data_IF_816822728120
#
_entry.id   IF_816822728120
#
_cell.length_a   1.000
_cell.length_b   1.000
_cell.length_c   1.000
_cell.angle_alpha   90.00
_cell.angle_beta   90.00
_cell.angle_gamma   90.00
#
_symmetry.space_group_name_H-M   'P 1'
#
loop_
_entity.id
_entity.type
_entity.pdbx_description
1 polymer ?
#
# COMPACT_ATOMS: atom_id res chain seq x y z
N UNK A 1 47.98 -26.08 -64.79
CA UNK A 1 48.75 -27.54 -63.84
C UNK A 1 47.48 -28.20 -63.66
N UNK A 2 47.34 -29.62 -64.37
CA UNK A 2 47.91 -30.74 -64.28
C UNK A 2 47.56 -31.42 -62.91
N UNK A 3 47.10 -32.51 -62.26
CA UNK A 3 46.60 -34.03 -62.95
C UNK A 3 45.91 -34.52 -62.15
N UNK A 4 44.23 -34.97 -62.37
CA UNK A 4 44.08 -36.38 -62.86
C UNK A 4 44.13 -37.69 -62.32
N UNK A 5 43.15 -38.07 -61.92
CA UNK A 5 42.79 -39.65 -61.61
C UNK A 5 40.99 -39.45 -61.07
N UNK A 6 39.93 -41.00 -62.02
CA UNK A 6 39.09 -42.07 -61.29
C UNK A 6 40.34 -42.88 -61.23
N UNK A 7 39.15 -44.05 -61.08
CA UNK A 7 38.58 -44.70 -59.81
C UNK A 7 38.88 -46.03 -60.04
N UNK A 8 38.40 -46.93 -58.20
CA UNK A 8 38.50 -47.69 -57.76
C UNK A 8 37.02 -48.71 -57.19
N UNK A 9 36.04 -49.00 -57.62
CA UNK A 9 35.51 -49.60 -56.96
C UNK A 9 35.92 -50.78 -57.10
N UNK A 10 35.63 -51.32 -55.69
CA UNK A 10 36.18 -52.71 -54.95
C UNK A 10 34.67 -52.73 -54.10
N UNK A 11 33.79 -53.88 -54.54
CA UNK A 11 32.47 -53.97 -53.97
C UNK A 11 32.61 -54.81 -52.40
N UNK A 12 32.12 -54.71 -51.84
CA UNK A 12 31.76 -55.63 -50.04
C UNK A 12 30.06 -55.74 -50.71
N UNK A 13 29.68 -56.75 -50.53
CA UNK A 13 28.24 -57.13 -49.96
C UNK A 13 28.55 -57.20 -48.14
N UNK A 14 28.11 -56.89 -47.86
CA UNK A 14 27.86 -56.55 -46.27
C UNK A 14 26.29 -56.26 -46.05
N UNK A 15 25.30 -57.56 -45.50
CA UNK A 15 24.14 -57.00 -45.29
C UNK A 15 24.15 -56.72 -43.67
N UNK A 16 23.17 -55.90 -43.21
CA UNK A 16 23.16 -55.64 -41.48
C UNK A 16 22.26 -53.73 -41.83
N UNK A 17 20.99 -54.21 -41.30
CA UNK A 17 20.41 -52.99 -40.04
C UNK A 17 19.73 -52.36 -41.07
N UNK A 18 18.13 -52.04 -41.14
CA UNK A 18 17.74 -51.32 -40.66
C UNK A 18 17.45 -50.56 -39.42
N UNK A 19 17.89 -49.50 -39.20
CA UNK A 19 18.24 -49.06 -38.02
C UNK A 19 17.13 -47.88 -38.04
N UNK A 20 15.96 -47.83 -37.22
CA UNK A 20 15.15 -46.80 -37.40
C UNK A 20 15.66 -45.49 -36.72
N UNK A 21 16.15 -44.62 -36.87
CA UNK A 21 16.77 -42.88 -36.38
C UNK A 21 15.63 -42.50 -35.66
N UNK A 22 15.85 -43.18 -34.62
CA UNK A 22 15.72 -42.26 -33.15
C UNK A 22 15.73 -40.39 -33.65
N UNK A 23 15.13 -39.92 -34.02
CA UNK A 23 14.77 -38.68 -33.85
C UNK A 23 13.84 -38.40 -32.10
N UNK A 24 14.86 -37.71 -31.23
CA UNK A 24 14.34 -36.98 -30.06
C UNK A 24 12.37 -36.60 -30.15
N UNK A 25 11.53 -37.10 -29.65
CA UNK A 25 10.25 -35.55 -29.82
C UNK A 25 10.55 -34.79 -29.41
N UNK A 26 10.35 -33.59 -30.41
CA UNK A 26 10.43 -32.32 -30.16
C UNK A 26 9.56 -32.28 -28.77
N UNK A 27 10.13 -32.16 -28.06
CA UNK A 27 9.61 -31.49 -26.33
C UNK A 27 8.36 -30.29 -26.68
N UNK A 28 7.14 -30.87 -26.87
CA UNK A 28 5.83 -29.80 -27.39
C UNK A 28 6.14 -28.68 -25.47
N UNK A 29 6.58 -27.59 -26.22
CA UNK A 29 5.74 -26.76 -24.96
C UNK A 29 4.71 -26.70 -24.05
N UNK A 30 5.76 -26.54 -22.91
CA UNK A 30 4.38 -27.65 -21.90
C UNK A 30 2.86 -27.01 -22.13
N UNK A 31 2.27 -27.67 -21.85
CA UNK A 31 0.72 -27.54 -22.54
C UNK A 31 0.05 -26.62 -21.12
N UNK A 32 0.25 -25.31 -21.02
CA UNK A 32 -0.65 -25.12 -20.32
C UNK A 32 -2.30 -24.97 -20.29
N UNK A 33 -2.37 -25.92 -18.86
CA UNK A 33 -3.40 -26.31 -18.17
C UNK A 33 -4.85 -25.00 -18.35
N UNK A 34 -5.48 -25.06 -19.27
CA UNK A 34 -6.17 -24.09 -19.05
C UNK A 34 -7.38 -23.49 -18.27
N UNK A 35 -7.66 -24.67 -17.22
CA UNK A 35 -8.45 -24.69 -16.03
C UNK A 35 -7.33 -24.08 -14.94
N UNK A 36 -6.22 -24.08 -15.25
CA UNK A 36 -5.46 -23.44 -13.94
C UNK A 36 -4.94 -22.02 -14.75
N UNK A 37 -4.83 -21.85 -15.66
CA UNK A 37 -4.96 -20.39 -16.53
C UNK A 37 -6.18 -19.66 -15.52
N UNK A 38 -7.39 -20.32 -16.03
CA UNK A 38 -8.08 -19.15 -15.52
C UNK A 38 -8.69 -19.60 -14.12
N UNK A 39 -8.08 -20.08 -13.27
CA UNK A 39 -7.71 -20.19 -12.12
C UNK A 39 -6.89 -18.93 -11.47
N UNK A 40 -6.16 -19.14 -11.85
CA UNK A 40 -4.92 -17.34 -11.84
C UNK A 40 -5.49 -16.88 -11.90
N UNK A 41 -6.14 -16.42 -13.45
CA UNK A 41 -6.42 -14.97 -13.51
C UNK A 41 -7.32 -14.54 -12.67
N UNK A 42 -8.60 -15.54 -12.58
CA UNK A 42 -9.64 -14.99 -11.38
C UNK A 42 -8.78 -14.66 -9.78
N UNK A 43 -8.34 -15.21 -9.55
CA UNK A 43 -7.16 -15.04 -8.16
C UNK A 43 -6.70 -13.88 -8.91
N UNK A 44 -5.80 -13.11 -9.78
CA UNK A 44 -5.23 -11.94 -9.81
C UNK A 44 -6.78 -11.06 -10.14
N UNK A 45 -7.89 -10.98 -10.55
CA UNK A 45 -8.92 -10.34 -10.61
C UNK A 45 -9.34 -9.69 -9.19
N UNK A 46 -9.65 -11.00 -8.59
CA UNK A 46 -9.99 -10.78 -7.38
C UNK A 46 -8.88 -9.94 -6.06
N UNK A 47 -7.95 -9.94 -6.05
CA UNK A 47 -6.38 -9.73 -5.80
C UNK A 47 -6.67 -8.03 -6.10
N UNK A 48 -6.67 -7.91 -7.68
CA UNK A 48 -6.96 -6.21 -8.06
C UNK A 48 -8.01 -5.34 -7.89
N UNK A 49 -9.26 -5.76 -7.85
CA UNK A 49 -10.73 -5.61 -6.98
C UNK A 49 -10.36 -5.28 -5.74
N UNK A 50 -9.98 -5.90 -4.91
CA UNK A 50 -9.73 -5.62 -3.74
C UNK A 50 -8.49 -4.18 -3.54
N UNK A 51 -7.47 -4.37 -4.13
CA UNK A 51 -6.64 -3.20 -4.43
C UNK A 51 -7.37 -2.42 -4.48
N UNK A 52 -7.89 -2.20 -5.46
CA UNK A 52 -8.98 -0.89 -6.27
C UNK A 52 -9.71 -0.27 -5.37
N UNK A 53 -10.77 -0.82 -4.39
CA UNK A 53 -11.70 -0.70 -3.65
C UNK A 53 -10.55 0.00 -2.49
N UNK A 54 -9.29 -0.36 -2.04
CA UNK A 54 -8.73 0.11 -1.11
C UNK A 54 -8.22 1.49 -0.99
N UNK A 55 -7.65 1.44 -2.62
CA UNK A 55 -7.12 2.83 -2.89
C UNK A 55 -8.25 3.80 -3.36
N UNK A 56 -9.42 2.85 -3.57
CA UNK A 56 -10.68 3.96 -3.84
C UNK A 56 -11.69 4.13 -2.81
N UNK A 57 -11.51 3.92 -1.81
CA UNK A 57 -13.14 3.55 -0.83
C UNK A 57 -14.35 4.23 -1.06
N UNK A 58 -15.46 3.53 -1.13
CA UNK A 58 -16.31 4.27 -1.86
C UNK A 58 -16.93 4.87 -0.37
N UNK A 59 -17.29 5.90 -0.48
CA UNK A 59 -17.68 6.38 0.19
C UNK A 59 -19.33 6.32 0.35
N UNK A 60 -20.03 5.12 0.75
CA UNK A 60 -21.66 5.00 0.76
C UNK A 60 -22.69 6.18 0.95
N UNK A 61 -23.35 6.48 -0.09
CA UNK A 61 -23.72 7.74 0.66
C UNK A 61 -24.93 7.29 1.94
N UNK A 62 -24.83 6.98 3.17
CA UNK A 62 -26.25 6.88 3.96
C UNK A 62 -25.27 5.88 5.69
N UNK A 63 -24.06 5.83 4.88
CA UNK A 63 -23.01 4.93 6.27
C UNK A 63 -23.04 6.15 7.19
N UNK A 64 -23.18 6.86 8.11
CA UNK A 64 -22.94 7.37 9.28
C UNK A 64 -22.04 7.07 9.98
N UNK A 65 -22.07 5.48 9.59
CA UNK A 65 -20.88 4.92 10.39
C UNK A 65 -19.67 4.35 9.05
N UNK A 66 -18.48 4.85 9.91
CA UNK A 66 -16.98 4.28 8.83
C UNK A 66 -16.80 2.97 8.93
N UNK A 67 -17.81 2.05 9.19
CA UNK A 67 -17.39 0.70 9.10
C UNK A 67 -17.37 0.08 8.25
N UNK A 68 -18.16 0.63 7.37
CA UNK A 68 -17.97 -0.15 5.75
C UNK A 68 -17.41 0.11 4.37
N UNK A 69 -16.64 1.45 5.02
CA UNK A 69 -15.87 2.25 4.21
C UNK A 69 -14.38 1.01 3.00
N UNK A 70 -14.25 0.21 3.42
CA UNK A 70 -13.68 -1.59 2.87
C UNK A 70 -14.29 -2.68 3.10
N UNK A 71 -15.92 -2.69 3.30
CA UNK A 71 -16.56 -3.92 3.37
C UNK A 71 -16.17 -4.31 1.77
N UNK A 72 -16.38 -4.16 1.06
CA UNK A 72 -15.98 -4.38 -0.46
C UNK A 72 -14.77 -5.44 -0.63
N UNK A 73 -13.21 -4.28 -0.07
CA UNK A 73 -12.14 -5.04 0.18
C UNK A 73 -12.01 -6.22 0.32
N UNK A 74 -12.64 -6.55 2.09
CA UNK A 74 -12.68 -7.51 3.27
C UNK A 74 -13.48 -8.59 2.19
N UNK A 75 -14.54 -8.63 1.29
CA UNK A 75 -15.21 -9.41 0.48
C UNK A 75 -14.54 -10.22 -0.80
N UNK A 76 -13.63 -9.50 -1.41
CA UNK A 76 -12.90 -10.12 -1.98
C UNK A 76 -12.03 -11.00 -2.08
N UNK A 77 -11.06 -10.33 -0.72
CA UNK A 77 -10.21 -11.23 -0.21
C UNK A 77 -10.63 -12.59 0.65
N UNK A 78 -11.81 -12.08 1.09
CA UNK A 78 -12.31 -13.88 1.63
C UNK A 78 -12.57 -14.54 0.58
N UNK A 79 -12.94 -14.54 -1.08
CA UNK A 79 -13.38 -15.06 -1.59
C UNK A 79 -11.79 -15.95 -2.60
N UNK A 80 -10.86 -14.52 -2.70
CA UNK A 80 -9.82 -14.86 -3.35
C UNK A 80 -8.91 -15.68 -1.97
N UNK A 81 -9.14 -16.02 -0.43
CA UNK A 81 -8.46 -17.04 0.45
C UNK A 81 -9.26 -18.29 0.32
N UNK A 82 -10.95 -18.34 -0.10
CA UNK A 82 -11.50 -19.65 -0.31
C UNK A 82 -11.08 -20.19 -1.62
N UNK A 83 -10.77 -19.44 -2.81
CA UNK A 83 -10.39 -19.80 -4.51
C UNK A 83 -8.83 -20.45 -3.91
N UNK A 84 -7.90 -19.82 -2.98
CA UNK A 84 -6.26 -20.34 -2.80
C UNK A 84 -6.60 -21.51 -2.02
N UNK A 85 -6.90 -22.08 -1.47
CA UNK A 85 -7.26 -23.38 -0.56
C UNK A 85 -8.14 -24.25 -1.26
N UNK A 86 -8.96 -23.74 -2.47
CA UNK A 86 -9.64 -24.61 -3.19
C UNK A 86 -8.36 -25.24 -4.64
N UNK A 87 -7.52 -24.87 -4.44
CA UNK A 87 -6.43 -24.49 -5.93
C UNK A 87 -5.68 -25.81 -6.29
N UNK A 88 -6.35 -26.98 -6.04
CA UNK A 88 -5.90 -28.25 -6.59
C UNK A 88 -5.76 -28.95 -7.95
N UNK A 89 -4.79 -29.11 -8.89
CA UNK A 89 -4.90 -29.79 -9.99
C UNK A 89 -5.66 -30.66 -10.15
N UNK A 90 -6.99 -30.72 -10.69
CA UNK A 90 -7.23 -31.90 -11.18
C UNK A 90 -6.41 -33.31 -11.99
N UNK A 91 -6.03 -34.24 -10.90
CA UNK A 91 -5.70 -35.34 -11.13
C UNK A 91 -6.45 -36.27 -11.93
N UNK A 92 -6.27 -35.71 -13.58
CA UNK A 92 -7.33 -37.04 -14.57
C UNK A 92 -6.89 -38.29 -13.89
N UNK A 93 -7.73 -39.01 -13.37
CA UNK A 93 -8.54 -40.56 -13.22
C UNK A 93 -9.43 -40.38 -12.79
N UNK A 94 -10.72 -40.56 -14.32
CA UNK A 94 -11.78 -41.85 -13.76
C UNK A 94 -11.34 -42.82 -12.86
N UNK A 95 -12.06 -42.76 -11.93
CA UNK A 95 -11.47 -44.05 -10.62
C UNK A 95 -13.10 -43.39 -10.20
N UNK A 96 -14.21 -44.12 -10.50
CA UNK A 96 -15.01 -44.02 -9.36
C UNK A 96 -14.78 -45.27 -8.22
N UNK A 97 -14.02 -44.44 -7.17
CA UNK A 97 -14.29 -45.37 -5.77
C UNK A 97 -13.67 -44.10 -4.70
N UNK A 98 -14.91 -44.33 -4.15
CA UNK A 98 -15.06 -43.48 -2.40
C UNK A 98 -13.45 -43.41 -1.42
N UNK A 99 -13.07 -42.50 -2.16
CA UNK A 99 -11.86 -42.13 -1.17
C UNK A 99 -11.52 -40.34 -0.79
N UNK A 100 -12.60 -39.88 0.30
CA UNK A 100 -12.43 -38.30 0.27
C UNK A 100 -10.68 -38.18 1.18
N UNK A 101 -9.85 -38.52 0.31
CA UNK A 101 -8.84 -37.57 0.42
C UNK A 101 -8.29 -36.69 -0.89
N UNK A 102 -9.63 -35.58 -1.17
CA UNK A 102 -8.86 -34.75 -1.58
C UNK A 102 -7.26 -33.67 -1.38
N UNK A 103 -6.39 -34.04 -1.70
CA UNK A 103 -5.01 -33.59 -1.63
C UNK A 103 -5.54 -32.16 -2.27
N UNK A 104 -5.92 -31.55 -1.68
CA UNK A 104 -6.27 -30.08 -1.82
C UNK A 104 -4.45 -29.12 -1.97
N UNK A 105 -4.36 -29.01 -3.52
CA UNK A 105 -3.45 -27.78 -3.78
C UNK A 105 -3.86 -26.40 -3.30
N UNK A 106 -2.87 -25.54 -2.39
CA UNK A 106 -2.80 -24.69 -1.48
C UNK A 106 -1.66 -23.43 -2.81
N UNK A 107 -2.76 -22.16 -2.95
CA UNK A 107 -2.16 -21.13 -3.47
C UNK A 107 -1.29 -20.33 -2.78
N UNK A 108 -0.19 -20.70 -2.29
CA UNK A 108 0.77 -19.79 -1.25
C UNK A 108 0.83 -18.50 -1.61
N UNK A 109 1.19 -18.26 -2.67
CA UNK A 109 1.63 -16.83 -2.95
C UNK A 109 0.25 -15.99 -3.49
N UNK A 110 -1.04 -16.30 -3.65
CA UNK A 110 -2.53 -15.63 -3.56
C UNK A 110 -2.43 -15.49 -2.52
N UNK A 111 -2.36 -16.35 -1.34
CA UNK A 111 -3.13 -16.67 -0.02
C UNK A 111 -2.00 -14.99 0.72
N UNK A 112 -0.77 -15.38 0.53
CA UNK A 112 -0.07 -14.41 0.80
C UNK A 112 -0.73 -12.96 0.50
N UNK A 113 -0.55 -12.49 -0.64
CA UNK A 113 -1.05 -11.13 -1.38
C UNK A 113 -2.44 -10.83 -0.72
N UNK A 114 -3.28 -12.18 -0.76
CA UNK A 114 -4.51 -11.48 0.34
C UNK A 114 -4.76 -11.41 1.62
N UNK A 115 -3.78 -12.23 2.02
CA UNK A 115 -3.19 -12.10 4.04
C UNK A 115 -2.67 -10.59 4.02
N UNK A 116 -1.70 -10.12 3.20
CA UNK A 116 -1.21 -8.34 3.12
C UNK A 116 -1.79 -7.88 3.28
N UNK A 117 -2.97 -8.12 2.20
CA UNK A 117 -3.70 -6.80 1.52
C UNK A 117 -4.87 -6.65 3.10
N UNK A 118 -5.11 -7.92 3.42
CA UNK A 118 -6.13 -7.97 4.82
C UNK A 118 -5.38 -7.02 5.76
N UNK A 119 -4.42 -7.66 6.08
CA UNK A 119 -4.01 -6.94 7.38
C UNK A 119 -3.66 -5.63 7.26
N UNK A 120 -3.23 -4.44 6.15
CA UNK A 120 -3.11 -3.08 5.64
C UNK A 120 -5.07 -3.00 5.74
N UNK A 121 -5.94 -3.47 5.26
CA UNK A 121 -7.27 -3.06 5.34
C UNK A 121 -7.63 -3.18 6.68
N UNK A 122 -7.73 -4.07 7.40
CA UNK A 122 -8.05 -3.97 8.96
C UNK A 122 -7.51 -3.03 9.59
N UNK A 123 -6.15 -2.13 9.32
CA UNK A 123 -5.17 -1.33 9.84
C UNK A 123 -6.48 -0.25 9.94
N UNK A 124 -6.91 0.04 8.34
CA UNK A 124 -7.43 1.21 8.12
C UNK A 124 -8.91 0.86 8.63
N UNK A 125 -8.86 -0.06 9.01
CA UNK A 125 -10.59 -0.41 9.67
C UNK A 125 -10.22 0.08 11.40
N UNK A 126 -8.67 0.07 11.78
CA UNK A 126 -8.97 0.15 13.65
C UNK A 126 -9.12 -1.06 13.93
N UNK A 127 -9.52 -2.09 13.03
CA UNK A 127 -9.56 -3.66 13.86
C UNK A 127 -7.92 -4.30 13.97
N UNK A 128 -7.48 -3.96 15.00
CA UNK A 128 -6.18 -3.93 15.42
C UNK A 128 -6.28 -5.70 15.84
N UNK A 129 -7.22 -6.62 15.91
CA UNK A 129 -7.27 -8.01 16.63
C UNK A 129 -7.17 -8.56 15.05
N UNK A 130 -7.98 -8.78 14.47
CA UNK A 130 -8.27 -8.81 13.13
C UNK A 130 -6.62 -8.62 12.41
N UNK A 131 -6.35 -7.77 12.55
CA UNK A 131 -4.86 -7.60 11.63
C UNK A 131 -3.57 -8.99 12.67
N UNK A 132 -3.57 -8.64 13.50
CA UNK A 132 -3.07 -9.54 14.81
C UNK A 132 -3.37 -11.33 14.17
N UNK A 133 -4.56 -11.81 13.88
CA UNK A 133 -4.63 -12.94 13.50
C UNK A 133 -4.22 -13.12 12.22
N UNK A 134 -3.75 -11.98 11.24
CA UNK A 134 -3.20 -12.19 9.82
C UNK A 134 -1.72 -12.27 10.23
N UNK A 135 -1.03 -11.20 11.33
CA UNK A 135 0.93 -11.98 11.27
C UNK A 135 1.11 -13.07 10.47
N UNK A 136 0.87 -14.38 11.20
CA UNK A 136 1.78 -15.61 10.95
C UNK A 136 1.45 -15.88 9.29
N UNK A 137 0.67 -15.52 8.51
CA UNK A 137 0.24 -15.38 7.55
C UNK A 137 1.28 -14.31 6.39
N UNK A 138 1.70 -13.64 6.94
CA UNK A 138 2.34 -12.20 6.05
C UNK A 138 4.02 -12.39 6.73
N UNK A 139 4.42 -12.58 7.84
CA UNK A 139 5.60 -12.71 8.14
C UNK A 139 6.89 -13.27 7.72
N UNK A 140 6.58 -13.87 6.87
CA UNK A 140 7.43 -14.80 5.57
C UNK A 140 6.81 -14.88 4.03
N UNK A 141 7.93 -14.62 3.30
CA UNK A 141 7.35 -14.72 2.13
C UNK A 141 7.40 -16.12 1.76
N UNK A 142 6.46 -16.48 0.49
CA UNK A 142 6.94 -18.04 0.04
C UNK A 142 7.48 -18.05 -1.05
N UNK A 143 7.98 -19.48 -1.18
CA UNK A 143 9.24 -19.84 -1.55
C UNK A 143 9.19 -19.21 -3.08
N UNK A 144 8.35 -19.39 -3.63
CA UNK A 144 8.01 -19.01 -5.43
C UNK A 144 8.50 -17.63 -5.06
N UNK A 145 7.96 -16.51 -4.45
CA UNK A 145 8.83 -15.19 -4.04
C UNK A 145 9.50 -15.04 -3.97
N UNK A 146 10.33 -16.10 -2.98
CA UNK A 146 11.98 -15.66 -2.51
C UNK A 146 12.43 -15.88 -3.89
N UNK A 147 12.05 -17.03 -5.19
CA UNK A 147 12.76 -17.77 -5.81
C UNK A 147 12.79 -16.77 -7.18
N UNK A 148 11.65 -16.08 -7.35
CA UNK A 148 11.65 -15.10 -8.33
C UNK A 148 12.39 -13.89 -8.12
N UNK A 149 13.14 -13.29 -6.87
CA UNK A 149 13.54 -12.39 -6.93
C UNK A 149 13.19 -10.98 -6.91
N UNK A 150 11.93 -10.99 -7.12
CA UNK A 150 11.18 -9.86 -7.73
C UNK A 150 10.94 -8.59 -6.31
N UNK A 151 11.46 -7.36 -6.41
CA UNK A 151 11.50 -6.48 -5.42
C UNK A 151 10.25 -6.73 -4.67
N UNK A 152 9.22 -6.01 -5.91
CA UNK A 152 7.96 -6.07 -4.97
C UNK A 152 7.56 -6.94 -3.48
N UNK A 153 7.66 -7.90 -3.70
CA UNK A 153 7.34 -8.78 -2.57
C UNK A 153 8.05 -8.46 -1.16
N UNK A 154 9.38 -8.18 -1.40
CA UNK A 154 10.16 -7.55 -0.33
C UNK A 154 9.88 -6.24 0.24
N UNK A 155 9.52 -5.63 -0.74
CA UNK A 155 9.14 -3.84 -0.44
C UNK A 155 7.64 -4.13 0.44
N UNK A 156 6.78 -4.95 0.25
CA UNK A 156 5.56 -5.46 0.80
C UNK A 156 6.01 -6.08 2.17
N UNK A 157 6.57 -6.57 2.47
CA UNK A 157 7.43 -7.33 3.52
C UNK A 157 7.95 -6.28 4.52
N UNK A 158 8.55 -5.93 3.84
CA UNK A 158 9.39 -4.92 5.29
C UNK A 158 8.48 -3.56 5.26
N UNK A 159 6.96 -3.38 4.11
CA UNK A 159 6.17 -1.85 4.95
C UNK A 159 5.37 -2.50 5.56
N UNK A 160 5.14 -3.94 5.96
CA UNK A 160 3.78 -4.14 6.81
C UNK A 160 5.04 -4.65 8.15
N UNK A 161 5.89 -5.28 8.11
CA UNK A 161 6.84 -4.74 9.32
C UNK A 161 6.95 -3.74 9.76
N UNK A 162 7.38 -2.77 8.90
CA UNK A 162 7.72 -1.27 9.39
C UNK A 162 7.00 -0.40 10.57
N UNK A 163 5.20 -0.88 9.81
CA UNK A 163 3.96 -0.77 10.09
C UNK A 163 3.89 -1.05 11.53
N UNK A 164 3.43 -2.54 11.48
CA UNK A 164 3.21 -2.95 13.02
C UNK A 164 4.44 -2.72 14.15
N UNK A 165 5.69 -2.47 13.44
CA UNK A 165 6.66 -2.03 14.62
C UNK A 165 6.42 -0.94 15.42
N UNK A 166 5.16 0.25 14.70
CA UNK A 166 5.04 1.38 14.75
C UNK A 166 3.66 1.21 15.72
N UNK A 167 2.40 0.32 15.31
CA UNK A 167 1.23 0.67 15.74
C UNK A 167 1.71 -0.42 17.39
N UNK A 168 3.01 -1.70 17.55
CA UNK A 168 2.87 -1.79 19.03
C UNK A 168 2.56 -1.30 19.83
N UNK A 169 1.74 -1.25 20.76
CA UNK A 169 1.99 -0.43 22.21
C UNK A 169 2.57 -0.87 23.09
N UNK A 170 3.66 -0.45 23.36
CA UNK A 170 4.84 -0.60 24.55
C UNK A 170 6.09 -0.50 24.47
N UNK A 171 6.36 -0.89 23.04
CA UNK A 171 8.08 -0.52 22.95
C UNK A 171 8.61 1.05 22.71
N UNK A 172 8.85 1.48 23.63
CA UNK A 172 9.19 3.31 23.36
C UNK A 172 10.60 3.08 22.19
N UNK A 173 11.36 1.77 22.35
CA UNK A 173 12.68 2.14 21.05
C UNK A 173 12.10 1.56 20.12
N UNK A 174 10.74 1.26 19.55
CA UNK A 174 10.69 0.90 18.20
C UNK A 174 10.90 1.41 16.97
N UNK A 175 11.45 3.05 17.43
CA UNK A 175 11.46 3.87 16.52
C UNK A 175 12.76 3.50 15.32
N UNK A 176 13.92 3.71 15.71
CA UNK A 176 14.90 3.65 14.81
C UNK A 176 14.72 1.97 14.36
N UNK A 177 14.35 0.75 15.02
CA UNK A 177 13.83 -0.38 13.96
C UNK A 177 12.66 -0.14 13.20
N UNK A 178 11.71 0.53 12.88
CA UNK A 178 11.13 1.21 12.22
C UNK A 178 11.48 1.83 11.08
N UNK A 179 12.26 2.82 11.31
CA UNK A 179 12.67 3.34 10.06
C UNK A 179 13.30 2.38 9.57
N UNK A 180 14.45 1.66 10.02
CA UNK A 180 15.46 1.24 9.28
C UNK A 180 14.36 0.04 8.48
N UNK A 181 13.22 -0.96 8.82
CA UNK A 181 12.27 -1.47 7.82
C UNK A 181 12.35 -0.51 6.71
N UNK A 182 11.42 0.89 6.85
CA UNK A 182 10.90 1.45 6.13
C UNK A 182 12.27 1.88 4.75
N UNK A 183 12.89 1.78 5.32
CA UNK A 183 14.48 2.36 4.40
C UNK A 183 14.18 0.96 3.24
N UNK A 184 14.81 -0.20 4.12
CA UNK A 184 14.64 -1.30 3.54
C UNK A 184 13.17 -1.44 2.34
N UNK A 185 12.30 -1.17 2.61
CA UNK A 185 10.97 -1.28 2.20
C UNK A 185 10.80 -0.10 0.62
N UNK A 186 11.59 0.91 1.05
CA UNK A 186 11.44 2.27 0.06
C UNK A 186 12.73 1.67 -0.80
N UNK A 187 13.40 1.02 -0.62
CA UNK A 187 14.80 0.64 -1.46
C UNK A 187 13.89 -0.28 -2.58
N UNK A 188 13.45 -1.64 -1.89
CA UNK A 188 12.90 -2.73 -3.13
C UNK A 188 11.48 -1.62 -3.83
N UNK A 189 10.99 -0.99 -3.16
CA UNK A 189 9.74 -0.10 -3.96
C UNK A 189 10.59 0.56 -4.80
N UNK A 190 11.20 1.35 -4.82
CA UNK A 190 12.06 2.12 -5.75
C UNK A 190 12.63 1.48 -6.89
N UNK A 191 13.44 -0.19 -6.76
CA UNK A 191 13.63 -1.10 -7.67
C UNK A 191 12.41 -1.60 -8.30
N UNK A 192 11.25 -1.63 -7.96
CA UNK A 192 9.93 -2.18 -8.57
C UNK A 192 9.08 -0.89 -9.24
N UNK A 193 9.03 -0.15 -8.64
CA UNK A 193 8.65 1.26 -9.60
C UNK A 193 9.14 1.86 -11.14
N UNK A 194 10.75 0.98 -10.85
CA UNK A 194 11.61 1.21 -11.79
C UNK A 194 11.82 0.23 -13.06
N UNK A 195 10.62 -0.52 -12.94
CA UNK A 195 10.53 -2.36 -13.93
C UNK A 195 9.25 -2.14 -14.37
N UNK A 196 8.38 -1.60 -13.38
CA UNK A 196 6.55 -1.78 -13.86
C UNK A 196 6.45 -1.86 -15.26
N UNK A 197 5.68 -2.78 -15.57
CA UNK A 197 5.50 -2.26 -17.20
C UNK A 197 4.11 -1.84 -16.94
N UNK A 198 4.05 -0.65 -18.28
CA UNK A 198 2.77 0.15 -17.69
C UNK A 198 1.68 -0.58 -18.35
N UNK A 199 1.09 -1.49 -18.01
CA UNK A 199 -0.03 -2.27 -18.09
C UNK A 199 -0.05 -3.20 -16.78
N UNK A 200 0.43 -3.35 -16.12
CA UNK A 200 0.54 -4.12 -14.78
C UNK A 200 -0.61 -3.72 -13.82
N UNK A 201 -1.48 -3.20 -13.51
CA UNK A 201 -2.41 -2.66 -12.75
C UNK A 201 -2.40 -3.37 -11.40
N UNK A 202 -2.11 -5.24 -10.70
CA UNK A 202 -1.70 -5.07 -9.56
C UNK A 202 -0.70 -4.38 -8.73
N UNK A 203 0.62 -4.89 -9.86
CA UNK A 203 1.61 -4.06 -8.98
C UNK A 203 1.49 -2.71 -8.84
N UNK A 204 0.68 -1.63 -9.95
CA UNK A 204 0.72 -0.48 -9.62
C UNK A 204 -0.24 -0.15 -8.52
N UNK A 205 -1.19 -1.04 -8.21
CA UNK A 205 -2.28 -0.86 -6.90
C UNK A 205 -1.39 -1.43 -6.09
N UNK A 206 -0.72 -2.05 -5.58
CA UNK A 206 0.03 -2.61 -4.53
C UNK A 206 1.48 -1.63 -4.44
N UNK A 207 2.06 -1.12 -5.16
CA UNK A 207 2.81 0.07 -5.18
C UNK A 207 2.02 1.55 -4.51
N UNK A 208 0.81 1.97 -4.71
CA UNK A 208 0.54 2.83 -4.44
C UNK A 208 0.05 2.46 -2.63
N UNK A 209 -0.39 1.47 -2.41
CA UNK A 209 -0.69 0.99 -1.12
C UNK A 209 0.56 1.14 -0.54
N UNK A 210 1.48 0.44 -1.14
CA UNK A 210 2.82 0.37 0.07
C UNK A 210 3.71 1.77 -0.07
N UNK A 211 3.26 2.90 -0.78
CA UNK A 211 3.95 3.79 -0.95
C UNK A 211 2.81 4.80 0.21
N UNK A 212 2.35 4.88 0.09
CA UNK A 212 0.92 5.52 1.39
C UNK A 212 1.18 4.85 2.34
N UNK A 213 1.51 3.49 2.53
CA UNK A 213 1.76 3.44 3.76
C UNK A 213 3.18 3.87 4.81
N UNK A 214 4.23 3.60 3.71
CA UNK A 214 5.40 4.00 4.04
C UNK A 214 5.35 5.71 4.67
N UNK A 215 4.14 6.42 3.74
CA UNK A 215 4.28 8.18 4.19
C UNK A 215 3.80 7.90 5.12
N UNK A 216 2.46 7.44 5.38
CA UNK A 216 1.69 7.32 6.84
C UNK A 216 2.96 7.01 8.16
N UNK A 217 3.56 5.52 7.93
CA UNK A 217 4.45 5.35 8.50
C UNK A 217 5.27 6.08 9.41
N UNK A 218 6.25 7.20 7.92
CA UNK A 218 7.31 7.90 8.06
C UNK A 218 6.91 9.18 9.37
N UNK A 219 5.52 9.86 8.63
CA UNK A 219 4.52 10.79 9.21
C UNK A 219 4.15 10.54 10.60
N UNK A 220 3.89 8.98 11.20
CA UNK A 220 4.04 8.75 12.40
C UNK A 220 4.98 8.94 13.28
N UNK A 221 5.97 8.26 12.59
CA UNK A 221 7.25 8.39 13.57
C UNK A 221 7.75 9.86 13.72
N UNK A 222 7.52 10.93 12.79
CA UNK A 222 7.92 11.93 12.76
C UNK A 222 7.03 13.15 13.84
N UNK A 223 5.55 12.59 13.97
CA UNK A 223 4.96 13.16 14.63
C UNK A 223 4.92 12.88 16.37
N UNK A 224 5.73 11.82 16.82
CA UNK A 224 6.02 10.96 17.98
C UNK A 224 6.97 11.63 18.60
N UNK A 225 8.12 12.16 18.05
CA UNK A 225 9.10 12.97 18.04
C UNK A 225 8.82 14.46 18.64
N UNK A 226 7.61 15.22 18.49
CA UNK A 226 7.40 16.21 18.41
C UNK A 226 6.51 16.12 19.60
N UNK A 227 5.92 15.07 20.34
CA UNK A 227 5.21 15.26 21.42
C UNK A 227 6.31 15.08 22.58
N UNK A 228 6.13 16.63 23.83
CA UNK A 228 7.21 16.52 24.66
C UNK A 228 7.16 15.58 25.89
N UNK A 229 8.54 14.64 25.41
CA UNK A 229 8.79 13.84 26.74
C UNK A 229 8.17 14.95 28.16
N UNK A 230 7.56 13.47 28.98
CA UNK A 230 7.51 14.50 30.56
C UNK A 230 8.38 14.88 31.11
N UNK A 231 8.68 16.53 31.52
CA UNK A 231 10.14 16.93 32.16
C UNK A 231 11.19 16.70 31.59
N UNK A 232 11.74 17.52 30.82
CA UNK A 232 13.33 18.16 30.75
C UNK A 232 13.23 19.17 30.05
N UNK A 233 13.75 20.20 30.60
CA UNK A 233 13.95 21.68 30.57
C UNK A 233 14.81 22.11 28.87
N UNK A 234 14.74 23.01 28.63
CA UNK A 234 15.49 23.80 27.53
C UNK A 234 15.64 23.19 25.94
N UNK A 235 14.58 23.83 24.89
CA UNK A 235 14.75 24.24 23.87
C UNK A 235 13.69 25.07 23.53
N UNK A 236 14.53 26.30 23.05
CA UNK A 236 13.77 27.93 22.84
C UNK A 236 12.37 27.26 21.61
N UNK A 237 11.16 28.34 21.76
CA UNK A 237 10.28 28.16 20.91
C UNK A 237 10.21 28.25 19.15
N UNK A 238 11.00 27.42 18.62
CA UNK A 238 11.01 27.66 17.62
C UNK A 238 11.76 26.11 16.28
N UNK A 239 12.57 25.58 17.57
CA UNK A 239 13.49 23.90 17.40
C UNK A 239 12.91 22.95 16.75
N UNK A 240 11.17 22.80 17.28
CA UNK A 240 10.91 21.42 17.84
C UNK A 240 10.15 20.35 16.49
N UNK A 241 10.35 21.38 15.53
CA UNK A 241 8.93 21.13 14.19
C UNK A 241 9.86 20.03 13.24
N UNK A 242 10.66 20.35 13.06
CA UNK A 242 11.56 20.13 11.57
C UNK A 242 12.04 18.31 11.81
N UNK A 243 11.67 17.43 10.86
CA UNK A 243 12.52 16.48 10.35
C UNK A 243 13.89 16.20 10.40
N UNK A 244 14.74 15.19 10.83
CA UNK A 244 16.26 15.18 10.81
C UNK A 244 16.23 15.10 8.95
N UNK A 245 17.10 15.25 8.55
CA UNK A 245 18.11 15.26 7.03
C UNK A 245 17.65 13.87 6.46
N UNK A 246 17.93 12.96 7.53
CA UNK A 246 17.51 11.81 7.11
C UNK A 246 16.04 11.02 6.63
N UNK A 247 15.88 11.55 7.95
CA UNK A 247 14.07 11.14 7.77
C UNK A 247 13.50 11.84 6.76
N UNK A 248 13.91 13.35 6.40
CA UNK A 248 13.14 14.08 5.59
C UNK A 248 13.52 13.08 4.13
N UNK A 249 15.00 12.92 3.74
CA UNK A 249 15.49 12.25 2.37
C UNK A 249 14.15 11.18 2.34
N UNK A 250 14.62 10.44 3.15
CA UNK A 250 13.55 8.74 2.75
C UNK A 250 11.67 9.37 2.95
N UNK A 251 11.63 10.32 3.38
CA UNK A 251 10.33 10.66 2.91
C UNK A 251 9.95 11.45 1.57
N UNK A 252 10.95 12.06 0.93
CA UNK A 252 10.70 12.81 -0.03
C UNK A 252 11.30 11.46 -1.35
N UNK A 253 11.76 10.90 -1.01
CA UNK A 253 11.71 9.23 -2.30
C UNK A 253 10.70 8.31 -2.04
N UNK A 254 9.76 8.29 -0.95
CA UNK A 254 8.97 7.81 -1.31
C UNK A 254 7.98 8.42 -1.95
N UNK A 255 7.76 9.79 -1.36
CA UNK A 255 6.56 10.84 -2.01
C UNK A 255 7.40 11.17 -3.63
N UNK A 256 8.64 11.09 -4.02
CA UNK A 256 8.59 10.88 -5.57
C UNK A 256 8.11 9.75 -6.31
N UNK A 257 8.22 8.44 -5.37
CA UNK A 257 7.77 7.04 -6.18
C UNK A 257 6.42 7.21 -6.40
N UNK A 258 5.34 8.23 -5.42
CA UNK A 258 4.36 8.20 -5.25
C UNK A 258 3.97 8.98 -6.63
N UNK A 259 4.37 10.26 -7.28
CA UNK A 259 4.45 11.05 -7.89
C UNK A 259 4.61 10.63 -9.00
N UNK A 260 5.86 9.62 -9.52
CA UNK A 260 5.88 8.42 -10.45
C UNK A 260 5.03 8.25 -10.53
N UNK A 261 4.22 7.27 -9.30
CA UNK A 261 3.22 6.05 -10.06
C UNK A 261 1.38 7.53 -10.16
N UNK A 262 1.23 8.02 -9.48
CA UNK A 262 0.16 9.17 -10.30
C UNK A 262 0.54 9.83 -11.21
N UNK A 263 1.33 9.80 -12.31
CA UNK A 263 1.65 9.50 -13.93
C UNK A 263 0.89 8.99 -14.64
N UNK A 264 0.61 7.67 -14.41
CA UNK A 264 0.14 6.71 -15.02
C UNK A 264 -0.58 5.72 -14.37
N UNK A 265 -1.28 6.26 -13.02
CA UNK A 265 -2.17 5.05 -12.24
C UNK A 265 -2.63 6.28 -11.45
N UNK A 266 -3.69 6.90 -12.11
CA UNK A 266 -4.66 7.87 -11.80
C UNK A 266 -5.35 8.21 -9.63
N UNK A 267 -5.96 6.99 -9.45
CA UNK A 267 -6.06 6.23 -8.20
C UNK A 267 -4.98 7.54 -7.00
N UNK A 268 -3.64 7.14 -7.43
CA UNK A 268 -2.68 7.81 -6.39
C UNK A 268 -2.29 9.35 -6.08
N UNK A 269 -3.01 9.84 -7.23
CA UNK A 269 -3.20 11.39 -7.52
C UNK A 269 -3.61 12.17 -6.22
N UNK A 270 -4.60 12.01 -5.31
CA UNK A 270 -5.41 12.20 -4.27
C UNK A 270 -4.58 12.26 -3.27
N UNK A 271 -3.55 10.86 -2.94
CA UNK A 271 -2.68 11.20 -1.97
C UNK A 271 -1.10 11.86 -2.09
N UNK A 272 -0.66 12.32 -3.19
CA UNK A 272 0.30 13.30 -3.42
C UNK A 272 0.10 14.58 -2.87
N UNK A 273 -1.45 15.22 -2.51
CA UNK A 273 -1.44 16.37 -2.09
C UNK A 273 -0.89 16.46 -0.29
N UNK A 274 -1.56 15.56 0.25
CA UNK A 274 -1.90 15.33 1.84
C UNK A 274 -0.10 15.17 2.12
N UNK A 275 0.49 14.27 1.29
CA UNK A 275 2.17 14.24 1.19
C UNK A 275 3.05 15.04 1.01
N UNK A 276 2.49 15.38 -0.04
CA UNK A 276 3.41 16.72 -0.19
C UNK A 276 3.34 18.16 0.77
N UNK A 277 1.97 18.09 1.44
CA UNK A 277 1.97 18.73 2.68
C UNK A 277 2.57 18.97 3.37
N UNK A 278 2.57 17.30 3.93
CA UNK A 278 3.46 16.58 5.33
C UNK A 278 5.00 17.18 5.10
N UNK A 279 5.60 16.57 3.79
CA UNK A 279 6.84 17.10 3.01
C UNK A 279 7.24 18.24 3.90
N UNK A 280 6.47 19.44 3.57
CA UNK A 280 6.57 20.81 3.41
C UNK A 280 7.14 20.87 4.83
N UNK A 281 5.79 20.57 5.48
CA UNK A 281 5.90 20.54 6.96
C UNK A 281 7.26 20.08 7.98
N UNK A 282 7.08 18.71 7.08
CA UNK A 282 8.77 18.27 7.72
C UNK A 282 9.86 18.93 7.59
N UNK A 283 9.94 19.37 6.49
CA UNK A 283 10.89 20.50 5.89
C UNK A 283 11.16 21.82 6.27
N UNK A 284 10.19 22.16 7.63
CA UNK A 284 9.79 23.52 7.89
C UNK A 284 9.87 24.80 6.74
N UNK A 285 8.80 24.19 5.26
CA UNK A 285 9.04 25.17 4.31
C UNK A 285 7.85 26.41 4.47
N UNK A 286 7.86 27.41 3.61
CA UNK A 286 7.18 27.98 3.84
C UNK A 286 5.63 27.37 3.50
N UNK A 287 4.78 28.39 4.75
CA UNK A 287 3.28 27.56 4.92
C UNK A 287 2.51 27.88 3.73
N UNK A 288 2.27 29.08 2.90
CA UNK A 288 1.43 29.37 2.03
C UNK A 288 1.09 28.24 0.97
N UNK A 289 2.63 27.66 0.26
CA UNK A 289 1.96 26.35 -0.18
C UNK A 289 2.01 25.30 0.23
N UNK A 290 2.00 24.98 1.60
CA UNK A 290 1.63 24.06 2.21
C UNK A 290 0.15 24.14 2.65
N UNK A 291 -0.53 25.65 3.12
CA UNK A 291 -1.91 25.92 2.80
C UNK A 291 -2.54 25.56 2.29
N UNK A 292 -2.28 25.75 0.74
CA UNK A 292 -2.78 25.61 -0.61
C UNK A 292 -2.95 24.09 -0.64
N UNK A 293 -2.07 23.32 -0.17
CA UNK A 293 -2.17 22.00 -0.52
C UNK A 293 -2.81 20.97 0.46
N UNK A 294 -2.97 21.47 1.49
CA UNK A 294 -4.01 20.97 2.45
C UNK A 294 -6.03 21.90 2.70
N UNK A 295 -5.74 23.16 2.05
CA UNK A 295 -6.84 22.84 1.21
C UNK A 295 -7.16 22.59 0.19
N UNK A 296 -6.46 22.04 -0.68
CA UNK A 296 -7.10 21.39 -1.86
C UNK A 296 -7.36 19.75 -1.94
N UNK A 297 -6.53 19.15 -0.25
CA UNK A 297 -6.98 17.94 0.23
C UNK A 297 -8.20 17.91 1.00
N UNK A 298 -8.57 18.84 1.38
CA UNK A 298 -10.00 19.65 2.59
C UNK A 298 -10.86 19.66 1.34
N UNK A 299 -11.18 20.22 0.26
CA UNK A 299 -12.05 20.37 -1.03
C UNK A 299 -13.10 19.60 -1.56
N UNK A 300 -14.09 19.45 -1.34
CA UNK A 300 -15.08 18.64 -2.14
C UNK A 300 -14.90 19.20 -3.77
N UNK A 301 -14.03 19.06 -4.37
CA UNK A 301 -14.32 19.44 -5.77
C UNK A 301 -15.28 18.84 -6.32
N UNK A 302 -16.74 19.25 -6.30
CA UNK A 302 -18.01 18.44 -7.33
C UNK A 302 -17.60 19.79 -8.03
N UNK A 303 -17.16 19.44 -9.57
CA UNK A 303 -17.04 20.48 -10.95
C UNK A 303 -18.52 21.12 -10.65
N UNK A 304 -18.21 22.20 -11.51
CA UNK A 304 -19.32 23.59 -11.56
C UNK A 304 -20.39 22.51 -11.94
N UNK A 305 -21.71 22.57 -11.62
CA UNK A 305 -22.96 22.17 -11.72
C UNK A 305 -23.50 22.59 -13.40
N UNK A 306 -22.82 22.43 -14.31
CA UNK A 306 -23.42 22.96 -15.72
C UNK A 306 -24.13 21.44 -16.14
N UNK A 307 -25.46 22.16 -16.89
CA UNK A 307 -26.51 21.42 -17.37
C UNK A 307 -25.18 20.20 -18.47
N UNK A 308 -25.44 19.02 -18.62
CA UNK A 308 -25.15 18.82 -20.07
C UNK A 308 -23.75 18.43 -20.12
N UNK A 309 -23.46 17.09 -19.71
CA UNK A 309 -21.60 16.93 -20.32
C UNK A 309 -20.66 15.46 -19.84
N UNK A 310 -20.68 14.87 -20.51
CA UNK A 310 -20.34 13.45 -20.00
C UNK A 310 -19.51 13.73 -19.21
N UNK A 311 -19.53 12.56 -17.95
CA UNK A 311 -19.11 12.41 -16.95
C UNK A 311 -17.68 13.18 -16.57
N UNK A 312 -17.21 14.67 -16.51
CA UNK A 312 -16.00 15.01 -16.18
C UNK A 312 -15.89 14.00 -14.86
N UNK A 313 -14.49 13.36 -15.57
CA UNK A 313 -13.91 12.67 -14.47
C UNK A 313 -13.41 12.98 -13.47
N UNK A 314 -14.39 13.07 -12.26
CA UNK A 314 -14.13 13.58 -10.77
C UNK A 314 -12.74 13.19 -10.37
N UNK A 315 -11.74 14.21 -10.10
CA UNK A 315 -10.81 13.91 -9.01
C UNK A 315 -11.73 13.00 -7.56
N UNK A 316 -11.02 12.10 -7.76
CA UNK A 316 -11.64 11.06 -6.57
C UNK A 316 -11.93 11.79 -4.90
N UNK A 317 -12.94 11.56 -4.57
CA UNK A 317 -13.22 12.38 -3.18
C UNK A 317 -12.28 12.38 -1.76
N UNK A 318 -11.91 13.09 -1.04
CA UNK A 318 -11.01 12.54 -0.06
C UNK A 318 -11.80 11.73 0.87
N UNK A 319 -10.92 10.72 1.62
CA UNK A 319 -11.88 9.97 2.71
C UNK A 319 -12.01 10.63 3.59
N UNK A 320 -12.73 9.72 4.79
CA UNK A 320 -12.94 10.52 6.10
C UNK A 320 -11.80 11.08 6.75
N UNK A 321 -10.84 9.45 6.96
CA UNK A 321 -9.50 9.67 7.54
C UNK A 321 -8.60 10.58 6.94
N UNK A 322 -8.53 11.15 5.65
CA UNK A 322 -7.52 11.91 4.69
C UNK A 322 -8.04 12.91 4.95
N UNK A 323 -8.94 13.44 5.27
CA UNK A 323 -9.99 14.63 5.20
C UNK A 323 -9.63 14.83 7.20
N UNK A 324 -9.72 14.25 7.74
CA UNK A 324 -9.61 14.64 9.78
C UNK A 324 -8.18 14.38 9.20
N UNK A 325 -6.70 13.90 8.97
CA UNK A 325 -5.39 14.08 8.74
C UNK A 325 -5.40 15.80 8.15
N UNK A 326 -6.05 15.69 7.63
CA UNK A 326 -5.43 16.88 7.15
C UNK A 326 -5.98 18.43 7.63
N UNK A 327 -6.88 18.03 8.77
CA UNK A 327 -7.10 19.16 9.23
C UNK A 327 -6.47 19.04 10.98
N UNK A 328 -6.25 17.78 11.38
CA UNK A 328 -4.92 18.39 12.02
C UNK A 328 -3.96 18.27 11.58
N UNK A 329 -3.43 18.08 10.49
CA UNK A 329 -2.02 19.03 9.96
C UNK A 329 -2.38 20.37 10.17
N UNK A 330 -3.37 20.77 9.56
CA UNK A 330 -3.47 22.47 9.41
C UNK A 330 -3.51 22.95 11.21
N UNK A 331 -4.53 22.19 11.68
CA UNK A 331 -4.59 23.09 12.85
C UNK A 331 -3.56 22.71 13.78
N UNK A 332 -2.45 21.98 14.09
CA UNK A 332 -1.16 22.00 14.29
C UNK A 332 -0.33 22.52 14.05
N UNK A 333 -0.30 22.54 12.52
CA UNK A 333 1.52 23.14 12.26
C UNK A 333 1.62 24.22 11.21
N UNK A 334 0.00 25.06 10.91
CA UNK A 334 -0.37 25.88 10.20
C UNK A 334 0.04 27.15 11.14
N UNK A 335 0.94 28.45 10.88
CA UNK A 335 0.90 29.49 12.17
C UNK A 335 -0.18 30.22 11.98
N UNK A 336 -0.98 30.74 13.20
CA UNK A 336 -2.09 31.59 13.52
C UNK A 336 -2.93 31.92 12.61
N UNK A 337 -1.97 32.95 11.48
CA UNK A 337 -2.46 34.11 10.33
C UNK A 337 -2.95 33.35 9.20
N UNK A 338 -2.64 32.02 9.20
CA UNK A 338 -2.99 31.05 8.22
C UNK A 338 -4.77 31.18 8.34
N UNK A 339 -5.14 31.07 9.62
CA UNK A 339 -6.46 30.88 10.03
C UNK A 339 -7.11 31.79 9.97
N UNK A 340 -8.03 32.14 9.53
CA UNK A 340 -8.74 33.42 9.02
C UNK A 340 -9.95 33.64 10.05
N UNK A 341 -10.56 33.00 10.46
CA UNK A 341 -11.16 33.09 11.93
C UNK A 341 -10.61 32.85 13.43
N UNK A 342 -11.16 34.27 14.51
CA UNK A 342 -10.98 33.11 15.85
C UNK A 342 -11.92 31.93 16.06
N UNK A 343 -10.99 31.09 16.86
CA UNK A 343 -11.70 29.94 16.74
C UNK A 343 -11.53 29.01 15.68
N UNK A 344 -11.44 28.97 14.27
CA UNK A 344 -11.33 28.08 13.34
C UNK A 344 -10.45 26.85 13.74
N UNK A 345 -9.22 26.84 14.41
CA UNK A 345 -8.27 26.40 14.34
C UNK A 345 -9.09 25.16 15.47
N UNK A 346 -10.09 25.69 16.64
CA UNK A 346 -10.61 24.56 17.57
C UNK A 346 -11.34 24.07 17.20
N UNK A 347 -12.43 24.84 16.62
CA UNK A 347 -13.30 23.98 14.92
C UNK A 347 -12.73 22.79 14.53
N UNK A 348 -11.66 23.17 13.54
CA UNK A 348 -11.08 22.25 12.97
C UNK A 348 -10.68 21.04 13.70
N UNK A 349 -9.94 20.98 14.85
CA UNK A 349 -9.51 19.89 15.94
C UNK A 349 -10.72 19.48 16.12
N UNK A 350 -11.96 19.74 16.68
CA UNK A 350 -13.13 19.36 17.11
C UNK A 350 -13.54 18.47 15.72
N UNK A 351 -13.41 18.80 14.39
CA UNK A 351 -14.39 18.23 13.11
C UNK A 351 -13.39 16.79 13.13
N UNK A 352 -11.97 17.34 13.19
CA UNK A 352 -11.01 16.11 13.05
C UNK A 352 -11.24 15.13 14.34
N UNK A 353 -11.25 15.23 15.71
CA UNK A 353 -11.63 14.59 16.88
C UNK A 353 -12.64 13.88 16.40
N UNK A 354 -14.09 14.23 16.03
CA UNK A 354 -15.66 13.86 16.10
C UNK A 354 -14.96 12.28 14.76
N UNK A 355 -14.47 12.83 13.89
CA UNK A 355 -14.36 12.27 12.76
C UNK A 355 -13.43 10.90 12.35
N UNK A 356 -12.65 11.11 13.72
CA UNK A 356 -11.64 10.32 14.18
C UNK A 356 -12.47 8.99 15.16
N UNK A 357 -12.94 9.73 16.31
CA UNK A 357 -13.40 8.79 16.90
C UNK A 357 -14.40 8.17 16.44
N UNK A 358 -15.20 8.07 15.42
CA UNK A 358 -16.20 7.53 14.63
C UNK A 358 -15.31 6.66 13.55
N UNK A 359 -14.45 6.28 13.30
CA UNK A 359 -13.72 5.86 12.53
C UNK A 359 -12.55 5.00 13.71
N UNK A 360 -13.17 5.25 15.01
CA UNK A 360 -12.35 4.42 15.79
C UNK A 360 -10.52 4.43 15.81
N UNK A 361 -9.93 5.67 15.29
CA UNK A 361 -8.48 6.20 15.55
C UNK A 361 -8.30 6.71 17.11
N UNK A 362 -8.25 5.78 17.98
CA UNK A 362 -7.87 6.00 19.41
C UNK A 362 -6.56 6.97 19.33
N UNK A 363 -5.70 7.03 18.42
CA UNK A 363 -3.96 7.73 18.27
C UNK A 363 -4.56 8.64 18.46
N UNK A 364 -4.76 9.11 16.82
CA UNK A 364 -5.01 10.58 16.80
C UNK A 364 -6.10 11.51 16.86
N UNK A 365 -6.94 10.64 17.64
CA UNK A 365 -7.80 11.27 18.61
C UNK A 365 -7.22 11.56 19.77
N UNK A 366 -6.33 11.13 20.30
CA UNK A 366 -5.75 11.60 21.32
C UNK A 366 -5.12 12.61 20.89
N UNK A 367 -3.95 12.67 19.65
CA UNK A 367 -3.25 13.57 19.82
C UNK A 367 -4.40 15.76 19.56
N UNK A 368 -5.29 15.22 18.86
CA UNK A 368 -6.24 15.96 19.13
C UNK A 368 -6.83 16.58 20.36
N UNK A 369 -7.27 16.06 21.01
CA UNK A 369 -7.75 16.04 22.28
C UNK A 369 -6.81 17.18 22.79
N UNK A 370 -5.25 16.27 23.45
CA UNK A 370 -4.02 17.24 23.53
C UNK A 370 -4.04 18.23 22.86
N UNK A 371 -4.12 18.68 22.01
CA UNK A 371 -3.96 20.17 21.61
C UNK A 371 -4.91 21.05 21.75
N UNK A 372 -6.31 20.30 21.75
CA UNK A 372 -7.31 21.47 22.40
C UNK A 372 -7.81 21.74 24.02
N UNK A 373 -6.88 20.74 24.67
CA UNK A 373 -6.69 21.35 25.83
C UNK A 373 -5.18 22.28 25.99
N UNK A 374 -4.73 21.98 25.29
CA UNK A 374 -3.53 23.39 24.94
C UNK A 374 -3.73 24.65 24.73
N UNK A 375 -4.72 24.97 23.77
CA UNK A 375 -5.48 25.62 22.98
C UNK A 375 -6.46 26.24 24.14
N UNK A 376 -7.12 25.36 25.00
CA UNK A 376 -8.04 26.15 25.90
C UNK A 376 -7.44 26.06 26.93
N UNK A 377 -6.31 26.50 27.75
CA UNK A 377 -5.26 26.30 29.01
C UNK A 377 -4.43 27.84 28.37
N UNK A 378 -4.95 28.66 27.30
CA UNK A 378 -4.45 29.55 27.19
C UNK A 378 -5.14 30.91 27.59
N UNK A 379 -6.34 30.96 27.61
CA UNK A 379 -7.46 31.88 28.49
C UNK A 379 -6.91 32.30 30.03
N UNK A 380 -6.22 32.75 30.67
CA UNK A 380 -5.89 33.83 31.82
C UNK A 380 -6.46 35.15 31.35
N UNK A 381 -7.68 35.05 31.56
CA UNK A 381 -8.31 36.37 31.70
C UNK A 381 -7.32 37.86 32.20
N UNK A 382 -6.91 38.69 31.70
CA UNK A 382 -6.82 39.90 31.91
C UNK A 382 -7.79 40.59 32.21
N UNK A 383 -8.51 40.45 33.16
CA UNK A 383 -9.56 41.10 33.32
C UNK A 383 -8.76 42.86 34.23
N UNK A 384 -8.78 43.54 33.43
CA UNK A 384 -7.89 45.26 34.07
C UNK A 384 -8.97 46.10 34.19
#
# INVERSE_FOLDING_TARGET
MCSGRSPSVRGGCGEEGWAPSHHPPHSLPPTVDPLAQVTQLFREHLLERALNCVAQPNPSPGSADGDREFSDALGYLQLLNSCSDAAGTPACSFSISSSMATTTGTDPVAKWWASLTAVVTHWLRQDEEAAERLYPLVEHLPRALQESERPLPRAALHSVKAARALLGRGKADSGPASLALCEKASGYLQDSLATTPAGNSIDKAMQLLLCDLLLVARTSLWRRQQLPAPAQASQGPGSGAQASALELHGFQRDLSGLRRLAQSFRPAMRRVFLHEATARLMAGASPTRTHQLLDRSLRRRAGPCGKGGAAAELEPRPTRRERAEALLLASCYLPPGFLSAPGQRVGMLAEAARTLEKLGDRRLLHDCQQMLLRLGGGTTVTTG
#
